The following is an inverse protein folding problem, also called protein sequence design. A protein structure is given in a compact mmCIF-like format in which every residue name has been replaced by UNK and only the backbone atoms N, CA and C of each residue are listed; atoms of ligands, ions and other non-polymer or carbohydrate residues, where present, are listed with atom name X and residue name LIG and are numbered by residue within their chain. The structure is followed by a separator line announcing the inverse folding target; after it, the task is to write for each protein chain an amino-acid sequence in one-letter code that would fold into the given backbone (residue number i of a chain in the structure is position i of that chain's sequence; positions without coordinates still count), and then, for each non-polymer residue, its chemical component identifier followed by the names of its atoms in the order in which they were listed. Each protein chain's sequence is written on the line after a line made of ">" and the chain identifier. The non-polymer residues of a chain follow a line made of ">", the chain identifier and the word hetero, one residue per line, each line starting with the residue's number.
data_IF_623864077109
#
_entry.id   IF_623864077109
#
_cell.length_a   1.000
_cell.length_b   1.000
_cell.length_c   1.000
_cell.angle_alpha   90.00
_cell.angle_beta   90.00
_cell.angle_gamma   90.00
#
_symmetry.space_group_name_H-M   'P 1'
#
loop_
_entity.id
_entity.type
_entity.pdbx_description
1 polymer ?
#
# COMPACT_ATOMS: atom_id res chain seq x y z
N UNK A 1 -15.80 -18.47 -6.43
CA UNK A 1 -15.54 -17.43 -7.50
C UNK A 1 -14.38 -16.51 -7.20
N UNK A 2 -13.82 -15.71 -8.01
CA UNK A 2 -12.51 -15.45 -7.88
C UNK A 2 -12.79 -14.02 -8.22
N UNK A 3 -12.30 -12.96 -7.74
CA UNK A 3 -12.26 -11.50 -7.76
C UNK A 3 -10.84 -10.54 -7.84
N UNK A 4 -10.80 -10.24 -8.63
CA UNK A 4 -9.19 -9.26 -8.57
C UNK A 4 -9.57 -7.66 -8.79
N UNK A 5 -8.65 -7.09 -8.66
CA UNK A 5 -8.10 -6.19 -8.13
C UNK A 5 -6.70 -5.09 -8.56
N UNK A 6 -6.65 -3.82 -9.29
CA UNK A 6 -5.45 -3.34 -9.14
C UNK A 6 -5.55 -1.89 -8.63
N UNK A 7 -4.06 -1.50 -7.59
CA UNK A 7 -4.25 -0.23 -7.34
C UNK A 7 -3.09 0.32 -7.64
N UNK A 8 -2.97 1.53 -7.50
CA UNK A 8 -1.71 2.40 -8.04
C UNK A 8 -1.46 3.76 -7.27
N UNK A 9 -0.21 4.05 -6.63
CA UNK A 9 -0.48 5.01 -5.24
C UNK A 9 1.16 5.51 -6.04
N UNK A 10 0.88 7.39 -5.97
CA UNK A 10 2.68 7.54 -6.32
C UNK A 10 2.79 8.70 -4.82
N UNK A 11 4.04 8.94 -4.27
CA UNK A 11 3.72 10.48 -3.35
C UNK A 11 5.15 10.58 -3.72
N UNK A 12 5.51 11.60 -3.68
CA UNK A 12 6.80 12.82 -3.39
C UNK A 12 7.32 13.02 -2.21
N UNK A 13 8.76 12.78 -2.39
CA UNK A 13 9.96 13.23 -1.44
C UNK A 13 9.18 14.92 -1.41
N UNK A 14 9.93 14.90 0.00
CA UNK A 14 9.95 16.19 0.90
C UNK A 14 9.38 16.74 1.89
N UNK A 15 8.75 15.71 3.15
CA UNK A 15 8.75 16.51 4.31
C UNK A 15 9.73 15.46 5.34
N UNK A 16 9.78 16.39 6.05
CA UNK A 16 10.51 16.49 7.30
C UNK A 16 10.26 15.21 8.30
N UNK A 17 10.06 13.98 7.69
CA UNK A 17 9.35 12.53 8.67
C UNK A 17 9.58 11.59 8.45
N UNK A 18 9.59 10.60 8.91
CA UNK A 18 9.61 9.12 8.62
C UNK A 18 9.11 9.07 7.35
N UNK A 19 9.94 8.00 6.79
CA UNK A 19 9.43 7.09 5.54
C UNK A 19 8.93 5.89 5.57
N UNK A 20 7.16 5.73 5.80
CA UNK A 20 6.87 4.71 5.99
C UNK A 20 6.44 3.92 4.59
N UNK A 21 6.86 2.64 4.50
CA UNK A 21 6.31 1.70 3.40
C UNK A 21 6.43 0.85 3.76
N UNK A 22 4.71 0.18 3.24
CA UNK A 22 4.38 -1.47 3.60
C UNK A 22 4.01 -1.20 5.40
N UNK A 23 4.15 -0.26 6.17
CA UNK A 23 3.65 -0.15 7.84
C UNK A 23 4.88 -0.42 8.55
N UNK A 24 6.11 -0.21 7.56
CA UNK A 24 7.47 -0.62 8.43
C UNK A 24 8.10 1.08 7.51
N UNK A 25 8.89 1.79 8.91
CA UNK A 25 9.91 2.61 8.87
C UNK A 25 11.15 2.47 8.00
N UNK A 26 11.17 3.04 6.82
CA UNK A 26 12.30 2.69 6.15
C UNK A 26 13.50 3.65 6.42
N UNK A 27 14.95 3.48 6.73
CA UNK A 27 15.85 4.57 7.24
C UNK A 27 15.56 5.40 5.69
N UNK A 28 15.78 7.28 5.51
CA UNK A 28 16.02 7.71 4.77
C UNK A 28 15.95 9.17 4.91
N UNK A 29 16.66 9.55 4.32
CA UNK A 29 16.54 11.64 4.57
C UNK A 29 15.16 12.27 4.55
N UNK A 30 14.31 11.70 4.08
CA UNK A 30 13.08 12.58 3.64
C UNK A 30 11.82 11.65 3.76
N UNK A 31 10.86 11.74 4.35
CA UNK A 31 9.43 11.42 4.37
C UNK A 31 8.55 12.17 3.16
N UNK A 32 7.22 10.88 2.81
CA UNK A 32 6.47 11.97 1.42
C UNK A 32 5.89 13.07 2.10
N UNK A 33 5.37 13.58 0.88
CA UNK A 33 4.10 14.27 1.30
C UNK A 33 3.21 14.12 1.25
N UNK A 34 2.20 14.07 1.62
CA UNK A 34 0.70 12.94 2.01
C UNK A 34 -0.01 14.20 3.17
N UNK A 35 -0.78 13.57 2.86
CA UNK A 35 -2.11 14.22 4.19
C UNK A 35 -1.65 12.57 5.41
N UNK A 36 -1.86 11.51 4.75
CA UNK A 36 -1.57 10.23 6.03
C UNK A 36 -0.32 9.70 6.17
N UNK A 37 0.24 9.11 6.72
CA UNK A 37 1.32 8.87 6.34
C UNK A 37 2.28 8.67 5.10
N UNK A 38 1.49 8.59 3.72
CA UNK A 38 1.91 8.44 2.80
C UNK A 38 2.46 7.29 2.32
N UNK A 39 1.94 6.41 3.15
CA UNK A 39 2.44 4.64 2.47
C UNK A 39 1.92 4.67 1.29
N UNK A 40 2.67 4.56 0.32
CA UNK A 40 2.41 4.44 -0.50
C UNK A 40 1.83 2.70 -1.32
N UNK A 41 2.32 1.99 -0.55
CA UNK A 41 2.64 0.48 -1.13
C UNK A 41 1.09 0.32 -0.36
N UNK A 42 0.84 0.62 1.05
CA UNK A 42 -0.37 0.04 1.69
C UNK A 42 -1.85 1.28 1.00
N UNK A 43 -1.49 1.62 0.36
CA UNK A 43 -2.67 2.50 -0.12
C UNK A 43 -2.94 2.24 -1.37
N UNK A 44 -2.02 1.74 -2.47
CA UNK A 44 -1.89 0.82 -3.46
C UNK A 44 -2.91 -0.82 -3.45
N UNK A 45 -2.32 -1.25 -2.18
CA UNK A 45 -2.68 -2.38 -1.79
C UNK A 45 -4.18 -1.84 -1.58
N UNK A 46 -4.68 -1.10 -0.57
CA UNK A 46 -6.33 -0.57 0.17
C UNK A 46 -7.12 -0.51 -1.27
N UNK A 47 -6.22 0.11 -2.68
CA UNK A 47 -7.26 0.19 -4.19
C UNK A 47 -7.34 -1.42 -4.42
N UNK A 48 -6.27 -1.91 -3.89
CA UNK A 48 -6.58 -2.69 -4.96
C UNK A 48 -7.67 -4.03 -4.13
N UNK A 49 -7.37 -4.00 -2.80
CA UNK A 49 -8.94 -4.59 -2.59
C UNK A 49 -10.29 -4.77 -2.46
N UNK A 50 -10.17 -3.19 -2.31
CA UNK A 50 -11.61 -2.01 -2.51
C UNK A 50 -11.97 -2.59 -4.06
N UNK A 51 -11.19 -2.46 -5.15
CA UNK A 51 -11.56 -2.37 -6.56
C UNK A 51 -11.98 -3.90 -6.58
N UNK A 52 -11.28 -4.81 -6.17
CA UNK A 52 -11.77 -6.20 -6.06
C UNK A 52 -12.47 -6.73 -5.79
N UNK A 53 -13.47 -5.87 -4.65
CA UNK A 53 -14.94 -6.08 -4.30
C UNK A 53 -15.78 -5.16 -4.28
N UNK A 54 -15.15 -4.19 -5.60
CA UNK A 54 -16.73 -3.20 -6.19
C UNK A 54 -16.71 -2.06 -5.11
N UNK A 55 -15.94 -1.87 -4.56
CA UNK A 55 -16.17 -1.07 -3.20
C UNK A 55 -15.52 0.58 -3.73
N UNK A 56 -15.43 0.86 -4.84
CA UNK A 56 -14.49 2.05 -5.50
C UNK A 56 -13.19 2.38 -4.41
N UNK A 57 -12.86 3.24 -4.08
CA UNK A 57 -11.37 3.28 -4.05
C UNK A 57 -10.94 4.25 -2.79
N UNK A 58 -9.49 4.69 -2.16
CA UNK A 58 -9.58 5.08 -0.61
C UNK A 58 -10.12 6.74 -0.71
N UNK A 59 -9.62 6.86 -2.14
CA UNK A 59 -10.51 8.24 -1.20
C UNK A 59 -11.82 8.49 -1.50
N UNK A 60 -12.98 7.51 -2.05
CA UNK A 60 -14.21 7.48 -1.70
C UNK A 60 -14.49 7.09 -0.22
N UNK A 61 -13.79 6.12 0.03
CA UNK A 61 -13.83 5.72 1.66
C UNK A 61 -12.74 6.69 2.57
N UNK A 62 -12.14 7.30 2.57
CA UNK A 62 -11.55 8.36 3.63
C UNK A 62 -11.46 9.42 2.97
N UNK A 63 -11.87 10.15 2.81
CA UNK A 63 -11.76 11.51 1.70
C UNK A 63 -10.83 12.48 2.43
N UNK A 64 -10.03 13.09 1.98
CA UNK A 64 -8.46 13.61 2.26
C UNK A 64 -9.58 15.46 3.13
N UNK A 65 -10.49 15.31 2.98
CA UNK A 65 -11.13 16.17 3.42
C UNK A 65 -11.82 16.08 4.60
N UNK A 66 -11.59 14.81 5.01
CA UNK A 66 -11.91 14.13 6.34
C UNK A 66 -10.53 14.86 7.34
N UNK A 67 -10.92 15.92 8.46
CA UNK A 67 -9.48 15.63 9.40
C UNK A 67 -9.08 14.91 10.38
N UNK A 68 -10.15 13.48 9.84
CA UNK A 68 -10.02 12.57 11.11
C UNK A 68 -8.91 11.52 10.89
N UNK A 69 -8.62 11.53 9.53
CA UNK A 69 -7.76 10.92 8.94
C UNK A 69 -6.10 11.42 8.67
N UNK A 70 -6.26 12.50 9.07
CA UNK A 70 -5.28 13.56 9.04
C UNK A 70 -4.18 13.04 9.94
N UNK A 71 -2.41 12.47 9.03
CA UNK A 71 -1.54 11.95 9.36
C UNK A 71 -2.07 10.70 9.93
N UNK A 72 -3.49 9.95 9.30
CA UNK A 72 -4.05 8.38 9.89
C UNK A 72 -2.63 7.67 9.46
N UNK A 73 -1.89 6.36 10.29
CA UNK A 73 -1.57 5.65 9.85
C UNK A 73 -2.15 4.27 8.90
N UNK A 74 -1.88 4.03 7.80
CA UNK A 74 -2.21 3.69 6.41
C UNK A 74 -2.86 1.93 7.11
N UNK A 75 -2.17 1.50 8.51
CA UNK A 75 -2.23 0.33 8.60
C UNK A 75 -4.13 0.27 9.19
N UNK A 76 -3.79 1.45 9.43
CA UNK A 76 -5.59 1.34 10.37
C UNK A 76 -6.60 1.69 8.95
N UNK A 77 -6.05 2.17 8.12
CA UNK A 77 -6.91 2.70 6.84
C UNK A 77 -7.32 1.42 6.02
N UNK A 78 -6.18 0.74 6.02
CA UNK A 78 -5.96 -1.02 5.03
C UNK A 78 -7.18 -1.62 6.29
N UNK A 79 -7.03 -1.98 7.59
CA UNK A 79 -7.44 -2.17 8.03
C UNK A 79 -9.37 -2.52 7.96
N UNK A 80 -9.40 -0.84 8.03
CA UNK A 80 -10.82 -1.02 7.95
C UNK A 80 -11.67 -1.21 6.39
N UNK A 81 -10.56 -0.88 5.01
CA UNK A 81 -11.13 -1.32 3.89
C UNK A 81 -11.13 -2.74 3.67
N UNK A 82 -10.86 -3.53 4.68
CA UNK A 82 -10.54 -4.93 4.87
C UNK A 82 -11.36 -5.46 5.21
N UNK A 83 -11.98 -5.34 6.43
CA UNK A 83 -12.95 -4.77 7.40
C UNK A 83 -14.62 -4.84 6.02
N UNK A 84 -14.62 -4.04 5.27
CA UNK A 84 -15.65 -3.70 4.24
C UNK A 84 -15.58 -5.16 3.09
N UNK A 85 -14.59 -5.21 2.96
CA UNK A 85 -14.40 -6.37 1.95
C UNK A 85 -14.73 -7.60 2.41
N UNK A 86 -14.22 -7.89 3.84
CA UNK A 86 -15.10 -9.14 4.48
C UNK A 86 -16.75 -9.00 4.68
N UNK A 87 -16.59 -7.60 5.05
CA UNK A 87 -18.71 -7.98 5.12
C UNK A 87 -19.07 -8.10 3.70
N UNK A 88 -18.41 -8.08 2.38
CA UNK A 88 -18.95 -8.73 1.49
C UNK A 88 -19.29 -9.85 0.93
N UNK A 89 -18.48 -10.78 2.18
CA UNK A 89 -18.35 -12.07 1.68
C UNK A 89 -16.92 -12.89 1.35
N UNK A 90 -15.54 -11.59 1.19
CA UNK A 90 -14.66 -12.07 0.59
C UNK A 90 -13.18 -12.22 1.68
N UNK A 91 -12.60 -13.08 1.65
CA UNK A 91 -11.22 -13.13 2.09
C UNK A 91 -9.85 -13.07 1.20
N UNK A 92 -9.22 -12.87 1.38
CA UNK A 92 -7.64 -12.66 0.45
C UNK A 92 -7.23 -14.10 0.21
N UNK A 93 -6.70 -14.35 -1.78
CA UNK A 93 -6.07 -15.56 -2.19
C UNK A 93 -4.90 -15.17 -1.90
N UNK A 94 -4.77 -14.02 -2.66
CA UNK A 94 -3.13 -13.93 -2.16
C UNK A 94 -2.95 -11.77 -3.02
N UNK A 95 -1.91 -11.18 -1.87
CA UNK A 95 -1.86 -9.95 -2.92
C UNK A 95 -0.08 -10.05 -3.20
N UNK A 96 0.05 -9.04 -4.09
CA UNK A 96 1.66 -8.91 -5.03
C UNK A 96 1.44 -7.09 -4.86
N UNK A 97 2.18 -6.94 -4.65
CA UNK A 97 2.89 -5.72 -4.26
C UNK A 97 3.89 -5.07 -5.02
N UNK A 98 3.99 -4.16 -5.82
CA UNK A 98 5.31 -3.61 -6.57
C UNK A 98 5.94 -2.58 -5.93
N UNK A 99 6.79 -2.36 -5.51
CA UNK A 99 7.40 -0.79 -5.23
C UNK A 99 8.71 -0.34 -6.02
N UNK A 100 8.13 1.02 -6.80
CA UNK A 100 8.99 1.37 -7.92
C UNK A 100 9.88 2.77 -7.53
N UNK A 101 10.74 2.28 -7.16
CA UNK A 101 11.96 3.51 -6.43
C UNK A 101 13.24 2.94 -6.70
N UNK A 102 13.68 3.96 -7.08
CA UNK A 102 15.65 4.57 -7.27
C UNK A 102 16.12 4.02 -5.65
N UNK A 103 15.39 4.79 -4.87
CA UNK A 103 15.99 4.57 -3.08
C UNK A 103 14.90 4.73 -2.37
N UNK A 104 15.68 4.40 -0.92
CA UNK A 104 16.07 3.52 -0.61
C UNK A 104 15.99 2.37 -1.18
N UNK A 105 16.95 1.30 -0.84
CA UNK A 105 17.29 -0.35 -0.94
C UNK A 105 15.74 -0.97 -0.03
N UNK A 106 14.83 -1.37 -0.66
CA UNK A 106 13.98 -2.15 -0.06
C UNK A 106 13.71 -3.85 0.36
N UNK A 107 14.64 -4.34 0.00
CA UNK A 107 15.21 -5.94 0.05
C UNK A 107 15.21 -6.17 1.70
N UNK A 108 15.86 -5.31 2.30
CA UNK A 108 16.19 -5.14 4.30
C UNK A 108 14.92 -5.50 4.95
N UNK A 109 13.70 -4.84 4.20
CA UNK A 109 12.45 -4.18 4.62
C UNK A 109 11.81 -5.24 4.01
N UNK A 110 11.43 -6.07 3.03
CA UNK A 110 10.68 -6.94 2.41
C UNK A 110 9.86 -8.08 3.57
N UNK A 111 10.42 -8.31 3.54
CA UNK A 111 9.94 -9.60 4.86
C UNK A 111 9.03 -9.39 6.06
N UNK A 112 9.52 -7.90 7.01
CA UNK A 112 8.61 -7.07 7.92
C UNK A 112 7.97 -6.80 7.22
N UNK A 113 7.57 -5.88 6.20
CA UNK A 113 6.36 -5.23 4.98
C UNK A 113 5.10 -6.47 5.13
N UNK A 114 5.77 -7.79 4.60
CA UNK A 114 4.98 -9.09 4.36
C UNK A 114 3.91 -9.49 5.56
N UNK A 115 5.29 -9.45 6.77
CA UNK A 115 4.28 -9.90 8.02
C UNK A 115 3.28 -8.91 8.45
N UNK A 116 3.40 -7.54 8.15
CA UNK A 116 2.20 -6.29 8.61
C UNK A 116 1.15 -6.66 8.02
N UNK A 117 1.44 -6.41 6.67
CA UNK A 117 0.30 -7.09 5.40
C UNK A 117 -0.74 -8.44 5.70
N UNK A 118 0.47 -9.23 6.02
CA UNK A 118 -0.57 -10.56 6.14
C UNK A 118 -1.11 -10.53 7.73
N UNK A 119 -0.41 -9.62 8.78
CA UNK A 119 -1.62 -9.35 10.01
C UNK A 119 -2.80 -8.59 9.76
N UNK A 120 -2.54 -7.32 8.81
CA UNK A 120 -3.67 -6.72 8.93
C UNK A 120 -5.23 -7.58 7.89
N UNK A 121 -4.50 -8.28 6.87
CA UNK A 121 -5.34 -9.08 6.18
C UNK A 121 -5.40 -10.38 6.62
N UNK A 122 -5.23 -10.65 7.69
CA UNK A 122 -5.79 -11.77 8.32
C UNK A 122 -5.56 -13.44 7.86
N UNK A 123 -4.15 -12.99 7.05
CA UNK A 123 -4.01 -13.99 6.35
C UNK A 123 -2.79 -14.85 6.22
N UNK A 124 -2.11 -16.17 5.71
CA UNK A 124 -0.71 -16.42 6.01
C UNK A 124 0.31 -15.35 4.95
N UNK A 125 1.52 -15.16 5.26
CA UNK A 125 2.74 -14.39 4.91
C UNK A 125 3.01 -14.87 3.43
N UNK A 126 2.60 -16.37 3.16
CA UNK A 126 2.98 -16.78 2.00
C UNK A 126 1.80 -16.52 1.11
N UNK A 127 1.00 -16.05 1.45
CA UNK A 127 -0.34 -15.17 0.66
C UNK A 127 0.30 -13.50 0.09
N UNK A 128 1.53 -12.83 0.51
CA UNK A 128 1.49 -12.01 0.58
C UNK A 128 3.42 -12.07 -0.11
N UNK A 129 3.36 -10.97 -1.05
CA UNK A 129 4.43 -11.02 -2.21
C UNK A 129 4.49 -9.71 -1.96
N UNK A 130 5.68 -8.92 -1.53
CA UNK A 130 5.89 -7.47 -2.25
C UNK A 130 7.69 -7.55 -2.46
N UNK A 131 7.73 -6.77 -3.63
CA UNK A 131 9.28 -6.90 -4.74
C UNK A 131 9.23 -5.12 -4.83
N UNK A 132 10.55 -5.13 -5.47
CA UNK A 132 10.99 -3.84 -5.68
C UNK A 132 11.61 -3.83 -6.80
N UNK A 133 11.31 -2.52 -7.80
CA UNK A 133 12.21 -2.46 -8.99
C UNK A 133 12.93 -1.05 -8.86
N UNK A 134 13.40 -0.81 -9.86
CA UNK A 134 13.90 0.74 -10.12
C UNK A 134 13.82 0.95 -11.55
N UNK A 135 13.56 2.19 -11.57
CA UNK A 135 13.20 2.56 -13.25
C UNK A 135 14.70 2.69 -14.11
N UNK A 136 15.96 2.24 -13.83
CA UNK A 136 16.86 3.06 -14.07
C UNK A 136 17.26 3.97 -14.45
N UNK A 137 17.08 5.00 -13.57
CA UNK A 137 17.05 6.27 -13.13
C UNK A 137 16.66 7.17 -15.04
N UNK A 138 15.00 6.47 -14.86
CA UNK A 138 13.96 7.02 -16.25
C UNK A 138 13.34 7.81 -15.15
N UNK A 139 12.64 8.79 -15.46
CA UNK A 139 11.30 8.90 -15.11
C UNK A 139 11.04 9.76 -13.65
N UNK A 140 10.30 9.94 -13.53
CA UNK A 140 10.19 10.67 -11.66
C UNK A 140 10.42 10.12 -10.57
N UNK A 141 10.68 8.65 -10.84
CA UNK A 141 11.00 7.50 -9.96
C UNK A 141 12.62 7.50 -10.22
N UNK A 142 12.80 7.73 -11.53
CA UNK A 142 14.57 6.95 -11.41
C UNK A 142 15.30 8.34 -11.10
N UNK A 143 14.48 9.75 -10.81
CA UNK A 143 15.11 11.03 -10.73
C UNK A 143 15.37 11.17 -9.18
N UNK A 144 14.29 10.10 -8.46
CA UNK A 144 14.48 10.20 -6.74
C UNK A 144 13.21 11.56 -6.31
N UNK A 145 12.31 11.70 -7.03
CA UNK A 145 11.62 12.71 -6.99
C UNK A 145 10.34 11.73 -6.20
N UNK A 146 9.78 11.19 -5.85
CA UNK A 146 9.19 10.40 -4.87
C UNK A 146 8.92 8.56 -5.55
N UNK A 147 7.84 7.58 -5.09
CA UNK A 147 7.97 6.76 -5.77
C UNK A 147 6.46 5.92 -5.76
N UNK A 148 6.43 4.89 -6.57
CA UNK A 148 5.23 4.57 -7.21
C UNK A 148 4.99 3.10 -6.31
N UNK A 149 3.91 2.71 -6.23
CA UNK A 149 4.03 1.51 -6.44
C UNK A 149 2.72 0.72 -6.70
N UNK A 150 2.72 -0.23 -7.29
CA UNK A 150 1.46 -1.07 -8.06
C UNK A 150 1.08 -2.21 -7.15
N UNK A 151 -0.11 -2.65 -6.70
CA UNK A 151 -0.71 -3.51 -6.05
C UNK A 151 -1.63 -4.71 -6.97
N UNK A 152 -1.83 -5.57 -7.14
CA UNK A 152 -3.01 -6.73 -7.18
C UNK A 152 -3.32 -7.44 -5.69
N UNK A 153 -4.61 -7.45 -6.12
CA UNK A 153 -5.03 -8.19 -5.21
C UNK A 153 -6.06 -9.23 -5.68
N UNK A 154 -6.22 -10.70 -5.17
CA UNK A 154 -7.14 -11.86 -5.53
C UNK A 154 -7.92 -12.39 -4.44
N UNK A 155 -9.27 -11.82 -4.51
CA UNK A 155 -10.06 -12.00 -3.56
C UNK A 155 -10.77 -13.52 -3.85
N UNK A 156 -11.00 -14.44 -2.54
CA UNK A 156 -11.42 -15.91 -2.89
C UNK A 156 -12.93 -15.28 -1.99
N UNK A 157 -13.91 -15.71 -2.41
CA UNK A 157 -15.51 -15.97 -1.40
C UNK A 157 -15.16 -16.87 -0.47
N UNK A 158 -15.76 -15.82 0.47
CA UNK A 158 -15.03 -16.56 1.70
C UNK A 158 -16.24 -17.76 2.59
#
# INVERSE_FOLDING_TARGET
>A
MIRIGHGFDVHAFGEDRPLIIGGVEVPYHTGFIAHSDGDVALHALTDALLGAAALGDIGKLFPDTDMQYKNADSRVLLREAFRQVQEKGYKVGNVDVTIIAQAPKMRPHINAMRAKIAEDLHCDIEQVNVKATTTEKLGFTGRSEGIACEAVALLLKA
#
